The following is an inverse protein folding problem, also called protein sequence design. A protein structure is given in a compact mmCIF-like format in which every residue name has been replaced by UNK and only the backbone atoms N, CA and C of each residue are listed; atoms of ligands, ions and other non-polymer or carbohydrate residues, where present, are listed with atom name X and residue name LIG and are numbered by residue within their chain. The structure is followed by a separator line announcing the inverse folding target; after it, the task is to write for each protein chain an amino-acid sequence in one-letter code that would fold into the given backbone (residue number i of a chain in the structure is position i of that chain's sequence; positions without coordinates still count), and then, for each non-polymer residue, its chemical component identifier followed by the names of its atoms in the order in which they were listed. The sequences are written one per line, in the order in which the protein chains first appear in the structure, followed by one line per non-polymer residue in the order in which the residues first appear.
data_IF_192248977144
#
_entry.id   IF_192248977144
#
_cell.length_a   1.000
_cell.length_b   1.000
_cell.length_c   1.000
_cell.angle_alpha   90.00
_cell.angle_beta   90.00
_cell.angle_gamma   90.00
#
_symmetry.space_group_name_H-M   'P 1'
#
loop_
_entity.id
_entity.type
_entity.pdbx_description
1 polymer ?
#
# COMPACT_ATOMS: atom_id res chain seq x y z
N UNK A 1 17.37 -4.50 17.75
CA UNK A 1 16.70 -4.37 17.24
C UNK A 1 16.08 -4.21 17.13
N UNK A 2 15.62 -4.02 17.14
CA UNK A 2 14.89 -3.51 16.62
C UNK A 2 13.68 -3.11 16.02
N UNK A 3 13.74 -3.04 15.89
CA UNK A 3 12.39 -2.75 14.92
C UNK A 3 11.99 -2.47 14.35
N UNK A 4 11.30 -3.09 15.08
CA UNK A 4 10.42 -3.19 14.27
C UNK A 4 9.40 -2.30 13.99
N UNK A 5 10.07 -1.72 12.97
CA UNK A 5 8.56 -0.77 12.93
C UNK A 5 7.81 -1.57 11.67
N UNK A 6 7.98 -2.23 11.44
CA UNK A 6 7.37 -2.61 9.89
C UNK A 6 5.75 -2.82 9.70
N UNK A 7 5.57 -3.04 11.44
CA UNK A 7 4.32 -3.94 11.55
C UNK A 7 3.88 -2.40 12.28
N UNK A 8 2.28 -2.56 12.51
CA UNK A 8 1.92 -1.69 13.17
C UNK A 8 1.86 -1.79 14.05
N UNK A 9 2.10 -2.81 14.83
CA UNK A 9 2.49 -3.05 16.66
C UNK A 9 3.47 -4.25 16.59
N UNK A 10 3.97 -4.16 17.37
CA UNK A 10 4.92 -5.23 18.31
C UNK A 10 4.10 -6.51 18.92
N UNK A 11 2.94 -6.69 18.89
CA UNK A 11 2.46 -7.44 19.93
C UNK A 11 1.35 -7.85 18.53
N UNK A 12 1.09 -9.01 18.14
CA UNK A 12 0.28 -9.96 17.45
C UNK A 12 -1.14 -9.10 17.92
N UNK A 13 -1.51 -8.32 18.11
CA UNK A 13 -2.95 -7.69 18.39
C UNK A 13 -4.34 -8.30 17.65
N UNK A 14 -4.03 -8.78 16.94
CA UNK A 14 -5.34 -8.85 16.23
C UNK A 14 -6.04 -8.08 15.01
N UNK A 15 -5.52 -6.50 15.12
CA UNK A 15 -6.51 -5.54 14.96
C UNK A 15 -5.75 -5.21 13.48
N UNK A 16 -5.94 -5.59 12.08
CA UNK A 16 -5.90 -4.92 11.13
C UNK A 16 -6.70 -4.78 10.02
N UNK A 17 -5.94 -4.16 9.68
CA UNK A 17 -7.36 -3.37 8.09
C UNK A 17 -6.53 -3.02 6.76
N UNK A 18 -7.35 -2.77 5.60
CA UNK A 18 -5.85 -2.48 4.32
C UNK A 18 -6.23 -0.98 4.12
N UNK A 19 -7.60 -0.88 5.11
CA UNK A 19 -7.28 1.05 4.67
C UNK A 19 -6.00 1.59 5.37
N UNK A 20 -5.13 1.32 6.38
CA UNK A 20 -3.55 2.12 6.22
C UNK A 20 -3.69 1.95 4.94
N UNK A 21 -2.56 0.79 4.06
CA UNK A 21 -2.35 0.99 2.79
C UNK A 21 -2.62 1.88 1.59
N UNK A 22 -4.49 1.84 2.20
CA UNK A 22 -5.16 2.34 1.45
C UNK A 22 -5.13 4.25 1.39
N UNK A 23 -4.61 4.62 2.46
CA UNK A 23 -4.52 5.98 2.97
C UNK A 23 -3.60 6.39 2.65
N UNK A 24 -1.97 5.73 2.81
CA UNK A 24 -1.05 6.12 1.94
C UNK A 24 -1.29 5.94 0.62
N UNK A 25 -1.52 4.97 -0.24
CA UNK A 25 -1.93 5.35 -1.46
C UNK A 25 -2.56 5.78 -2.03
N UNK A 26 -3.71 6.91 -1.41
CA UNK A 26 -3.86 7.58 -1.86
C UNK A 26 -3.69 9.38 -1.47
N UNK A 27 -2.74 9.18 -0.69
CA UNK A 27 -1.74 10.30 -0.51
C UNK A 27 -0.97 10.66 -2.07
N UNK A 28 0.05 8.89 -1.75
CA UNK A 28 0.71 9.27 -3.02
C UNK A 28 -0.20 9.59 -4.48
N UNK A 29 -1.17 9.08 -4.47
CA UNK A 29 -1.87 9.82 -5.65
C UNK A 29 -2.55 11.65 -5.70
N UNK A 30 -3.06 11.65 -4.77
CA UNK A 30 -2.81 13.49 -4.35
C UNK A 30 -1.46 13.99 -4.65
N UNK A 31 -0.54 13.47 -3.54
CA UNK A 31 1.42 14.37 -4.18
C UNK A 31 1.59 14.22 -5.71
N UNK A 32 1.25 13.07 -6.61
CA UNK A 32 1.30 13.54 -8.06
C UNK A 32 0.60 14.21 -8.95
N UNK A 33 -0.60 14.38 -8.33
CA UNK A 33 -1.56 15.45 -9.14
C UNK A 33 -1.36 16.79 -8.96
N UNK A 34 -0.86 17.24 -7.42
CA UNK A 34 0.31 18.16 -7.21
C UNK A 34 1.18 18.78 -7.76
N UNK A 35 1.74 17.49 -7.57
CA UNK A 35 3.20 17.74 -8.60
C UNK A 35 3.28 18.20 -10.43
N UNK A 36 2.03 17.04 -10.59
CA UNK A 36 1.90 17.52 -12.25
C UNK A 36 1.55 19.20 -12.23
N UNK A 37 0.48 20.02 -11.22
CA UNK A 37 0.15 21.40 -11.65
C UNK A 37 1.27 22.00 -10.83
N UNK A 38 2.40 21.94 -10.51
CA UNK A 38 3.08 22.57 -9.80
C UNK A 38 4.44 23.02 -10.49
N UNK A 39 4.43 24.39 -10.37
CA UNK A 39 5.57 24.67 -11.25
C UNK A 39 6.25 25.27 -10.22
N UNK A 40 6.46 25.17 -8.80
CA UNK A 40 7.60 25.11 -8.08
C UNK A 40 8.58 24.38 -7.52
N UNK A 41 9.93 24.66 -7.96
CA UNK A 41 10.69 23.95 -7.81
C UNK A 41 10.73 23.04 -6.53
N UNK A 42 10.76 24.09 -5.49
CA UNK A 42 10.99 23.82 -3.72
C UNK A 42 9.58 22.60 -3.46
N UNK A 43 8.53 23.27 -4.36
CA UNK A 43 7.26 21.73 -3.74
C UNK A 43 7.51 20.63 -4.39
N UNK A 44 8.14 20.54 -5.89
CA UNK A 44 8.43 19.39 -6.52
C UNK A 44 9.17 18.41 -5.77
N UNK A 45 10.37 18.94 -5.61
CA UNK A 45 11.27 18.46 -4.88
C UNK A 45 11.00 17.43 -3.49
N UNK A 46 10.17 18.15 -3.15
CA UNK A 46 9.35 17.90 -1.39
C UNK A 46 8.62 16.95 -2.01
N UNK A 47 8.03 17.12 -3.01
CA UNK A 47 6.66 16.28 -3.35
C UNK A 47 7.15 14.69 -3.71
N UNK A 48 8.20 14.86 -4.61
CA UNK A 48 8.61 13.75 -5.31
C UNK A 48 9.62 12.80 -3.88
N UNK A 49 10.14 13.32 -2.62
CA UNK A 49 10.58 12.63 -1.43
C UNK A 49 9.71 11.79 -0.45
N UNK A 50 8.33 12.93 -0.03
CA UNK A 50 7.18 12.47 0.24
C UNK A 50 6.53 11.46 -0.20
N UNK A 51 6.52 11.36 -1.63
CA UNK A 51 5.30 10.19 -2.11
C UNK A 51 6.01 9.52 -2.24
N UNK A 52 7.46 9.00 -2.39
CA UNK A 52 8.52 8.17 -2.04
C UNK A 52 8.08 7.45 -0.99
N UNK A 53 8.04 8.27 0.23
CA UNK A 53 7.82 7.22 1.51
C UNK A 53 6.51 7.07 1.34
N UNK A 54 5.13 7.99 1.10
CA UNK A 54 4.33 7.44 0.99
C UNK A 54 4.14 5.89 0.44
N UNK A 55 4.90 5.83 -0.55
CA UNK A 55 4.36 4.60 -1.31
C UNK A 55 5.02 3.52 -0.84
N UNK A 56 6.46 3.79 0.06
CA UNK A 56 7.12 3.38 0.69
C UNK A 56 6.13 2.10 2.30
N UNK A 57 5.68 3.03 2.28
CA UNK A 57 4.58 2.96 4.16
C UNK A 57 3.17 1.71 3.17
N UNK A 58 2.75 2.33 2.18
CA UNK A 58 1.55 1.17 1.54
C UNK A 58 2.15 0.33 1.10
N UNK A 59 3.68 -0.12 1.04
CA UNK A 59 4.16 -1.66 0.92
C UNK A 59 4.43 -1.97 2.06
N UNK A 60 4.98 -1.39 3.32
CA UNK A 60 4.88 -1.97 4.44
C UNK A 60 3.85 -2.07 5.07
N UNK A 61 2.31 -1.65 4.99
CA UNK A 61 0.80 -2.06 5.56
C UNK A 61 0.54 -3.41 4.80
N UNK A 62 1.26 -3.64 3.45
CA UNK A 62 0.98 -4.39 2.52
C UNK A 62 1.28 -6.07 2.96
N UNK A 63 2.24 -5.49 3.29
CA UNK A 63 3.43 -6.54 3.83
C UNK A 63 2.94 -7.32 5.58
N UNK A 64 2.57 -6.37 6.02
CA UNK A 64 1.53 -6.84 7.54
C UNK A 64 0.75 -7.58 7.39
N UNK A 65 0.03 -6.97 6.41
CA UNK A 65 -1.92 -7.82 6.22
C UNK A 65 -1.16 -9.43 5.65
N UNK A 66 -0.27 -9.41 4.47
CA UNK A 66 0.09 -10.87 4.26
C UNK A 66 0.69 -11.54 4.90
N UNK A 67 1.65 -11.47 5.74
CA UNK A 67 2.79 -11.90 6.44
C UNK A 67 1.70 -12.21 7.74
N UNK A 68 0.86 -11.46 8.83
CA UNK A 68 0.63 -11.53 9.99
C UNK A 68 -1.31 -11.54 9.47
N UNK A 69 -1.59 -11.10 9.12
CA UNK A 69 -3.47 -11.55 9.01
C UNK A 69 -3.70 -12.31 8.17
N UNK A 70 -3.17 -12.77 6.79
CA UNK A 70 -3.89 -13.74 6.09
C UNK A 70 -3.31 -14.88 6.39
N UNK A 71 -4.41 -16.22 6.22
CA UNK A 71 -3.64 -17.64 6.41
C UNK A 71 -3.87 -18.52 5.79
N UNK A 72 -3.49 -19.80 5.78
CA UNK A 72 -3.38 -20.99 4.57
C UNK A 72 -5.01 -21.21 4.68
N UNK A 73 -5.66 -21.23 5.51
CA UNK A 73 -7.40 -21.37 4.84
C UNK A 73 -7.99 -19.95 4.16
N UNK A 74 -7.29 -18.95 4.20
CA UNK A 74 -7.81 -17.59 3.80
C UNK A 74 -6.79 -18.04 2.07
N UNK A 75 -6.01 -18.55 1.65
CA UNK A 75 -5.32 -18.52 0.26
C UNK A 75 -6.11 -19.63 -0.69
N UNK A 76 -6.76 -21.13 0.25
CA UNK A 76 -7.36 -22.07 -0.07
C UNK A 76 -9.13 -21.05 -0.32
N UNK A 77 -9.34 -20.73 -0.13
CA UNK A 77 -10.67 -19.93 -0.29
C UNK A 77 -10.54 -19.22 -1.35
N UNK A 78 -9.04 -18.15 -1.31
CA UNK A 78 -9.04 -17.19 -2.15
C UNK A 78 -7.60 -17.50 -2.92
N UNK A 79 -7.38 -18.70 -3.77
CA UNK A 79 -6.44 -18.74 -4.54
C UNK A 79 -5.82 -17.37 -5.18
N UNK A 80 -6.73 -16.37 -5.79
CA UNK A 80 -6.04 -15.05 -5.86
C UNK A 80 -5.09 -14.31 -5.61
N UNK A 81 -5.06 -14.69 -3.80
CA UNK A 81 -4.56 -13.69 -3.03
C UNK A 81 -3.28 -13.65 -3.34
N UNK A 82 -2.54 -14.44 -3.56
CA UNK A 82 -1.05 -14.26 -4.17
C UNK A 82 -0.38 -14.03 -4.83
N UNK A 83 -1.33 -13.66 -5.72
CA UNK A 83 -0.85 -12.97 -7.03
C UNK A 83 -1.29 -11.47 -7.19
N UNK A 84 -2.64 -11.16 -5.92
CA UNK A 84 -2.77 -10.02 -5.99
C UNK A 84 -1.50 -8.84 -4.84
N UNK A 85 -1.18 -9.88 -4.18
CA UNK A 85 -0.07 -9.08 -3.09
C UNK A 85 1.28 -9.25 -3.53
N UNK A 86 1.44 -9.71 -4.53
CA UNK A 86 2.59 -9.80 -5.72
C UNK A 86 2.53 -8.39 -5.97
N UNK A 87 1.39 -7.81 -7.16
CA UNK A 87 1.18 -7.27 -7.57
C UNK A 87 1.44 -6.09 -7.11
N UNK A 88 0.64 -6.28 -5.88
CA UNK A 88 -0.02 -4.75 -5.28
C UNK A 88 1.22 -4.05 -4.82
N UNK A 89 2.33 -4.87 -4.10
CA UNK A 89 3.64 -4.63 -3.73
C UNK A 89 4.61 -4.04 -4.69
N UNK A 90 4.31 -4.75 -6.35
CA UNK A 90 5.42 -4.28 -7.15
C UNK A 90 5.11 -2.92 -7.58
N UNK A 91 3.43 -2.73 -7.74
CA UNK A 91 2.74 -1.52 -7.78
C UNK A 91 2.76 -0.15 -7.24
N UNK A 92 3.38 -0.65 -5.45
CA UNK A 92 4.03 0.46 -4.64
C UNK A 92 5.35 0.21 -5.00
N UNK A 93 6.35 -0.39 -5.64
CA UNK A 93 7.46 -0.04 -5.87
C UNK A 93 7.51 0.66 -7.27
N UNK A 94 6.48 0.73 -8.14
CA UNK A 94 6.72 1.22 -9.18
C UNK A 94 6.13 2.98 -8.96
N UNK A 95 4.80 3.14 -8.00
CA UNK A 95 4.32 4.23 -7.63
C UNK A 95 6.02 5.08 -7.09
N UNK A 96 6.55 4.19 -6.28
CA UNK A 96 7.43 5.34 -5.61
C UNK A 96 8.90 5.48 -6.91
N UNK A 97 8.70 4.60 -8.00
CA UNK A 97 9.74 5.29 -8.55
C UNK A 97 9.02 6.26 -10.25
N UNK A 98 7.92 6.56 -10.10
CA UNK A 98 7.58 7.28 -11.13
C UNK A 98 6.55 8.70 -10.38
N UNK A 99 5.82 9.28 -11.65
CA UNK A 99 4.94 10.53 -11.33
C UNK A 99 4.24 10.39 -11.88
N UNK A 100 3.92 9.10 -12.85
CA UNK A 100 2.81 8.57 -13.49
C UNK A 100 1.65 8.65 -12.69
N UNK A 101 0.40 9.24 -12.76
CA UNK A 101 -0.49 9.58 -12.34
C UNK A 101 -1.33 7.42 -12.11
N UNK A 102 -1.65 7.16 -13.46
CA UNK A 102 -2.20 6.04 -13.41
C UNK A 102 -1.20 4.76 -12.54
N UNK A 103 -0.10 4.96 -12.37
CA UNK A 103 0.42 3.78 -11.60
C UNK A 103 0.00 4.02 -10.11
N UNK A 104 -0.57 5.17 -9.85
CA UNK A 104 -0.92 4.94 -8.31
C UNK A 104 -2.54 4.88 -8.61
N UNK A 105 -3.34 4.98 -9.20
CA UNK A 105 -4.45 4.57 -9.54
C UNK A 105 -4.55 3.27 -9.61
N UNK A 106 -3.67 2.84 -10.63
CA UNK A 106 -3.25 1.12 -10.21
C UNK A 106 -3.23 0.43 -9.21
N UNK A 107 -2.31 1.33 -7.85
CA UNK A 107 -2.21 0.75 -6.60
C UNK A 107 -3.11 0.61 -5.63
N UNK A 108 -4.19 1.70 -5.77
CA UNK A 108 -5.37 1.88 -5.18
C UNK A 108 -6.17 0.59 -5.58
N UNK A 109 -5.92 0.47 -7.06
CA UNK A 109 -7.51 -0.65 -7.32
C UNK A 109 -6.89 -2.22 -6.88
N UNK A 110 -5.41 -2.28 -6.83
CA UNK A 110 -5.27 -3.98 -6.38
C UNK A 110 -5.40 -3.81 -4.32
N UNK A 111 -5.10 -2.58 -4.12
CA UNK A 111 -5.84 -2.54 -2.91
C UNK A 111 -7.26 -2.36 -2.33
N UNK A 112 -7.88 -2.27 -3.32
CA UNK A 112 -9.30 -2.36 -3.26
C UNK A 112 -9.62 -3.53 -3.47
N UNK A 113 -8.75 -4.54 -4.40
CA UNK A 113 -9.53 -5.97 -4.73
C UNK A 113 -8.89 -6.76 -3.30
N UNK A 114 -7.59 -5.86 -2.60
CA UNK A 114 -7.65 -6.92 -1.45
C UNK A 114 -8.36 -6.83 -0.11
N UNK A 115 -8.89 -5.36 -0.03
CA UNK A 115 -9.73 -5.01 0.68
C UNK A 115 -11.54 -5.58 0.83
N UNK A 116 -11.75 -6.20 -0.40
CA UNK A 116 -12.44 -7.12 -0.94
C UNK A 116 -12.49 -7.81 -0.02
N UNK A 117 -11.62 -8.96 -0.18
CA UNK A 117 -10.96 -10.29 -0.32
C UNK A 117 -11.13 -10.25 1.84
N UNK A 118 -10.21 -9.20 1.80
CA UNK A 118 -10.17 -8.84 3.53
C UNK A 118 -11.75 -9.19 4.51
N UNK A 119 -12.39 -8.16 3.64
CA UNK A 119 -13.96 -8.23 4.40
C UNK A 119 -14.60 -9.30 4.14
N UNK A 120 -14.35 -10.31 3.40
CA UNK A 120 -15.18 -11.55 2.96
C UNK A 120 -14.07 -12.17 4.44
N UNK A 121 -13.41 -12.33 4.43
CA UNK A 121 -12.79 -13.12 5.71
C UNK A 121 -13.52 -12.94 6.70
N UNK A 122 -13.68 -11.66 7.32
CA UNK A 122 -14.38 -11.66 8.33
C UNK A 122 -16.09 -12.25 8.57
N UNK A 123 -15.84 -12.17 9.66
CA UNK A 123 -17.43 -12.83 9.85
C UNK A 123 -18.63 -12.08 10.84
#
# INVERSE_FOLDING_TARGET
MPSPVKYHCDLPCGVYDPIQARIEAESVLAIMKKYADSTDDVFKRRALIIKEERAHLAKEHLWTLWSDYFKPEHLEKFPQLHNLFWKATKACSKAKASVDIKDAEDLLDLIDQIADIFKKTKK
#
